data_IF_545368298330
#
_entry.id   IF_545368298330
#
_cell.length_a   1.000
_cell.length_b   1.000
_cell.length_c   1.000
_cell.angle_alpha   90.00
_cell.angle_beta   90.00
_cell.angle_gamma   90.00
#
_symmetry.space_group_name_H-M   'P 1'
#
loop_
_entity.id
_entity.type
_entity.pdbx_description
1 polymer ?
#
# COMPACT_ATOMS: atom_id res chain seq x y z
N UNK A 1 2.46 3.76 21.58
CA UNK A 1 2.82 3.32 22.47
C UNK A 1 2.02 2.15 23.59
N UNK A 2 0.76 3.10 24.02
CA UNK A 2 -0.06 2.15 25.00
C UNK A 2 -0.52 0.91 24.13
N UNK A 3 -0.81 0.66 23.13
CA UNK A 3 -1.28 -0.58 22.38
C UNK A 3 -0.57 -1.57 21.74
N UNK A 4 0.89 -1.59 22.38
CA UNK A 4 1.80 -2.58 22.01
C UNK A 4 2.46 -2.54 23.76
N UNK A 5 2.73 -1.77 24.80
CA UNK A 5 3.03 -2.22 26.00
C UNK A 5 2.20 -2.96 26.80
N UNK A 6 0.95 -2.28 26.43
CA UNK A 6 -0.54 -3.45 26.75
C UNK A 6 -1.01 -4.99 26.22
N UNK A 7 -0.23 -5.00 25.47
CA UNK A 7 -0.52 -6.49 24.73
C UNK A 7 -0.26 -7.54 25.57
N UNK A 8 -1.54 -8.60 25.67
CA UNK A 8 -2.06 -9.83 26.34
C UNK A 8 -0.66 -10.90 26.62
N UNK A 9 0.01 -10.97 25.52
CA UNK A 9 0.96 -11.76 25.11
C UNK A 9 2.59 -10.93 25.87
N UNK A 10 2.79 -11.38 27.21
CA UNK A 10 3.59 -10.28 28.14
C UNK A 10 4.98 -10.88 27.90
N UNK A 11 5.84 -11.75 27.00
CA UNK A 11 6.64 -12.18 26.76
C UNK A 11 7.15 -11.80 25.40
N UNK A 12 7.15 -10.06 25.40
CA UNK A 12 7.76 -9.78 24.21
C UNK A 12 8.97 -8.59 24.38
N UNK A 13 9.38 -8.27 23.74
CA UNK A 13 11.03 -7.28 23.62
C UNK A 13 9.92 -6.27 22.77
N UNK A 14 10.24 -4.92 22.98
CA UNK A 14 9.21 -3.35 22.26
C UNK A 14 10.84 -2.44 21.84
N UNK A 15 11.42 -2.92 20.76
CA UNK A 15 12.31 -2.23 19.77
C UNK A 15 11.69 -0.95 18.72
N UNK A 16 12.27 0.18 19.74
CA UNK A 16 11.90 1.58 19.62
C UNK A 16 12.58 1.77 18.92
N UNK A 17 12.82 2.72 17.82
CA UNK A 17 13.89 3.43 16.73
C UNK A 17 13.71 4.68 16.62
N UNK A 18 14.46 5.83 17.13
CA UNK A 18 14.16 6.93 16.77
C UNK A 18 15.29 7.47 15.32
N UNK A 19 14.65 7.65 14.68
CA UNK A 19 14.97 7.78 13.62
C UNK A 19 15.50 9.66 13.24
N UNK A 20 16.08 10.39 14.42
CA UNK A 20 16.21 11.54 14.32
C UNK A 20 15.18 12.14 14.14
N UNK A 21 14.18 12.31 14.97
CA UNK A 21 13.01 12.68 15.27
C UNK A 21 13.29 14.02 15.49
N UNK A 22 12.68 15.68 15.09
CA UNK A 22 12.74 17.32 15.59
C UNK A 22 11.87 17.15 16.48
N UNK A 23 10.23 16.32 16.61
CA UNK A 23 9.30 16.26 17.59
C UNK A 23 9.74 16.23 19.07
N UNK A 24 8.70 15.47 19.91
CA UNK A 24 8.53 14.80 21.12
C UNK A 24 8.79 13.78 21.06
N UNK A 25 8.53 13.04 19.65
CA UNK A 25 8.88 11.22 19.70
C UNK A 25 9.49 11.11 20.90
N UNK A 26 11.31 11.31 20.81
CA UNK A 26 12.86 10.83 21.74
C UNK A 26 11.86 10.90 22.63
N UNK A 27 11.45 12.31 23.25
CA UNK A 27 11.03 12.35 24.85
C UNK A 27 10.04 11.41 25.09
N UNK A 28 8.90 11.23 24.48
CA UNK A 28 7.84 10.14 24.80
C UNK A 28 8.57 8.82 24.96
N UNK A 29 9.24 8.31 23.96
CA UNK A 29 9.99 7.22 23.95
C UNK A 29 10.61 6.97 25.18
N UNK A 30 11.63 7.52 25.55
CA UNK A 30 12.49 7.90 26.95
C UNK A 30 11.19 7.57 28.01
N UNK A 31 10.21 8.42 28.18
CA UNK A 31 9.27 8.22 29.24
C UNK A 31 8.72 6.56 29.56
N UNK A 32 8.58 6.16 28.03
CA UNK A 32 8.27 4.57 28.50
C UNK A 32 9.09 3.70 28.57
N UNK A 33 10.02 3.64 28.20
CA UNK A 33 11.55 3.18 28.33
C UNK A 33 11.69 3.05 30.06
N UNK A 34 11.31 4.13 30.54
CA UNK A 34 12.27 4.29 32.04
C UNK A 34 11.16 3.70 32.91
N UNK A 35 9.57 3.15 32.32
CA UNK A 35 8.66 2.84 32.89
C UNK A 35 8.32 1.10 32.90
N UNK A 36 8.74 0.64 31.27
CA UNK A 36 8.59 -0.79 30.64
C UNK A 36 10.40 -1.16 30.24
N UNK A 37 10.57 -2.04 31.19
CA UNK A 37 11.92 -2.88 31.22
C UNK A 37 12.23 -3.74 29.38
N UNK A 38 11.27 -4.21 29.20
CA UNK A 38 10.83 -4.70 27.68
C UNK A 38 10.97 -3.57 26.63
N UNK A 39 11.35 -2.34 26.64
CA UNK A 39 11.67 -1.41 25.71
C UNK A 39 13.07 -1.16 25.35
N UNK A 40 13.63 -1.80 24.40
CA UNK A 40 14.89 -1.06 23.46
C UNK A 40 14.51 0.19 22.84
N UNK A 41 15.28 1.47 23.32
CA UNK A 41 15.46 2.58 22.94
C UNK A 41 16.37 2.69 21.74
N UNK A 42 16.76 2.97 20.97
CA UNK A 42 17.61 3.02 19.30
C UNK A 42 17.63 4.55 19.10
N UNK A 43 18.82 5.41 19.72
CA UNK A 43 18.25 6.64 19.03
C UNK A 43 19.37 7.19 18.06
N UNK A 44 19.14 7.45 17.05
CA UNK A 44 20.44 7.29 16.28
C UNK A 44 19.83 8.58 15.27
N UNK A 45 20.90 9.56 14.31
CA UNK A 45 20.81 10.58 13.49
C UNK A 45 19.70 9.64 12.27
N UNK A 46 18.85 10.48 11.59
CA UNK A 46 17.62 9.98 10.56
C UNK A 46 18.82 9.47 9.12
N UNK A 47 18.66 7.98 9.12
CA UNK A 47 19.18 7.19 8.01
C UNK A 47 18.33 6.99 7.13
N UNK A 48 16.83 7.12 7.75
CA UNK A 48 15.62 6.82 6.82
C UNK A 48 15.07 5.13 7.07
N UNK A 49 13.91 5.08 6.57
CA UNK A 49 13.00 4.02 7.05
C UNK A 49 14.20 3.07 6.57
N UNK A 50 14.50 2.30 5.60
CA UNK A 50 14.85 0.83 5.54
C UNK A 50 16.17 0.43 6.42
N UNK A 51 17.01 1.21 6.97
CA UNK A 51 18.34 1.29 7.74
C UNK A 51 17.45 1.19 8.97
N UNK A 52 16.30 1.89 9.48
CA UNK A 52 15.81 2.40 11.02
C UNK A 52 15.56 0.34 11.13
N UNK A 53 14.29 0.10 10.17
CA UNK A 53 13.53 -1.56 9.86
C UNK A 53 14.86 -1.89 10.35
N UNK A 54 16.09 -2.35 9.43
CA UNK A 54 17.12 -3.03 9.62
C UNK A 54 17.75 -3.52 10.63
N UNK A 55 18.25 -1.64 11.11
CA UNK A 55 18.50 -1.78 12.75
C UNK A 55 17.66 -3.02 13.70
N UNK A 56 16.39 -2.59 13.22
CA UNK A 56 15.11 -3.13 14.43
C UNK A 56 15.35 -5.05 14.19
N UNK A 57 15.48 -5.18 12.93
CA UNK A 57 15.29 -6.94 12.53
C UNK A 57 16.81 -7.77 13.06
N UNK A 58 17.91 -6.63 13.17
CA UNK A 58 19.24 -6.94 13.54
C UNK A 58 19.31 -6.89 15.04
N UNK A 59 18.40 -6.14 15.76
CA UNK A 59 18.33 -5.93 17.06
C UNK A 59 17.52 -7.02 17.69
N UNK A 60 16.46 -7.65 16.99
CA UNK A 60 15.71 -8.45 17.37
C UNK A 60 16.19 -9.83 18.07
N UNK A 61 15.54 -10.18 19.19
CA UNK A 61 15.82 -11.65 20.01
C UNK A 61 14.63 -12.65 19.90
N UNK A 62 13.18 -11.99 19.81
CA UNK A 62 12.33 -12.80 19.80
C UNK A 62 12.34 -13.96 18.65
N UNK A 63 11.38 -14.62 18.94
CA UNK A 63 11.15 -16.34 17.97
C UNK A 63 10.42 -15.25 16.61
N UNK A 64 9.30 -14.44 17.18
CA UNK A 64 8.61 -13.80 15.76
C UNK A 64 8.75 -12.23 16.03
N UNK A 65 8.88 -12.00 14.79
CA UNK A 65 8.70 -10.35 14.39
C UNK A 65 7.79 -9.74 13.89
N UNK A 66 7.03 -8.74 14.49
CA UNK A 66 5.67 -7.93 14.34
C UNK A 66 6.03 -6.33 14.13
N UNK A 67 5.67 -5.75 13.32
CA UNK A 67 6.09 -4.50 13.08
C UNK A 67 5.22 -3.57 13.04
N UNK A 68 5.30 -2.67 13.88
CA UNK A 68 4.11 -1.63 14.29
C UNK A 68 4.38 -0.07 13.73
N UNK A 69 3.68 0.81 13.04
CA UNK A 69 4.24 2.13 12.55
C UNK A 69 4.02 3.07 13.45
N UNK A 70 4.64 3.87 13.70
CA UNK A 70 4.54 5.22 14.67
C UNK A 70 3.01 5.55 14.67
N UNK A 71 2.45 6.19 14.12
CA UNK A 71 0.85 6.62 13.94
C UNK A 71 -0.14 5.84 14.14
N UNK A 72 0.26 4.45 13.83
CA UNK A 72 -1.08 2.95 14.22
C UNK A 72 -0.76 2.63 15.33
N UNK A 73 -2.42 1.42 15.26
CA UNK A 73 -2.15 1.23 16.79
C UNK A 73 -3.00 -0.68 16.63
N UNK A 74 -2.58 -1.38 17.59
CA UNK A 74 -3.34 -2.69 17.48
C UNK A 74 -3.98 -3.30 18.33
N UNK A 75 -4.95 -4.08 18.82
CA UNK A 75 -5.88 -4.43 19.37
C UNK A 75 -5.04 -5.03 20.69
N UNK A 76 -5.20 -5.47 21.69
CA UNK A 76 -4.21 -5.83 22.69
C UNK A 76 -4.24 -7.45 22.82
N UNK A 77 -4.69 -8.10 21.88
CA UNK A 77 -4.66 -9.36 21.95
C UNK A 77 -3.88 -9.98 20.33
N UNK A 78 -3.25 -9.36 19.37
CA UNK A 78 -3.24 -9.07 18.26
C UNK A 78 -1.76 -9.95 18.37
N UNK A 79 -0.53 -9.77 19.32
CA UNK A 79 0.35 -10.49 19.01
C UNK A 79 0.29 -12.09 19.58
N UNK A 80 -0.86 -12.03 20.88
CA UNK A 80 -0.81 -13.26 21.74
C UNK A 80 -1.77 -14.26 20.57
N UNK A 81 -2.16 -13.48 19.59
CA UNK A 81 -3.89 -14.50 18.94
C UNK A 81 -2.87 -15.07 17.62
N UNK A 82 -1.97 -13.96 17.26
CA UNK A 82 -0.86 -14.27 15.70
C UNK A 82 0.18 -15.54 16.47
N UNK A 83 0.80 -15.17 17.56
CA UNK A 83 1.62 -15.81 17.44
C UNK A 83 1.55 -17.42 18.25
N UNK A 84 0.37 -17.90 18.85
CA UNK A 84 -0.26 -18.80 18.80
C UNK A 84 -0.57 -19.95 17.34
N UNK A 85 -1.15 -18.61 16.77
CA UNK A 85 -1.53 -19.43 15.36
C UNK A 85 -0.09 -19.94 14.50
N UNK A 86 0.76 -18.85 14.22
CA UNK A 86 2.08 -19.22 14.00
C UNK A 86 2.83 -20.67 14.43
N UNK A 87 2.70 -20.56 15.88
CA UNK A 87 3.59 -21.65 16.68
C UNK A 87 2.76 -22.69 16.23
N UNK A 88 1.55 -23.17 16.12
CA UNK A 88 0.47 -24.02 16.26
C UNK A 88 1.05 -24.80 14.66
N UNK A 89 0.88 -23.82 13.70
CA UNK A 89 1.13 -24.13 12.43
C UNK A 89 2.52 -24.16 11.59
N UNK A 90 2.84 -24.15 12.63
CA UNK A 90 4.93 -23.84 12.26
C UNK A 90 5.29 -22.76 11.12
N UNK A 91 4.79 -21.54 11.25
CA UNK A 91 4.66 -20.56 10.17
C UNK A 91 6.01 -20.21 9.53
N UNK A 92 6.33 -19.46 9.01
CA UNK A 92 7.10 -18.36 8.48
C UNK A 92 6.72 -17.16 8.48
N UNK A 93 5.53 -17.06 8.26
CA UNK A 93 4.74 -15.77 8.37
C UNK A 93 3.56 -16.43 8.68
N UNK A 94 2.57 -15.18 9.51
CA UNK A 94 1.29 -14.82 9.67
C UNK A 94 0.61 -13.71 9.21
N UNK A 95 -0.58 -13.45 8.63
CA UNK A 95 -0.92 -12.17 8.58
C UNK A 95 -2.12 -12.00 8.96
N UNK A 96 -2.88 -10.89 8.53
CA UNK A 96 -4.23 -10.36 9.22
C UNK A 96 -4.76 -9.79 8.40
N UNK A 97 -5.91 -9.61 8.34
CA UNK A 97 -7.13 -8.25 7.85
C UNK A 97 -6.58 -7.08 8.92
N UNK A 98 -7.29 -5.86 8.35
CA UNK A 98 -7.38 -4.19 9.30
C UNK A 98 -8.20 -3.90 8.90
N UNK A 99 -8.16 -2.96 9.83
CA UNK A 99 -8.84 -1.50 9.54
C UNK A 99 -7.99 -0.38 8.45
N UNK A 100 -8.32 0.69 8.22
CA UNK A 100 -8.06 1.75 8.41
C UNK A 100 -8.97 2.66 8.54
N UNK A 101 -8.19 3.93 8.79
CA UNK A 101 -9.14 4.80 10.04
C UNK A 101 -9.03 6.71 9.70
N UNK A 102 -9.51 6.86 9.85
CA UNK A 102 -9.51 8.60 9.92
C UNK A 102 -10.55 9.13 10.80
N UNK A 103 -9.71 10.25 11.40
CA UNK A 103 -10.19 10.88 12.26
C UNK A 103 -11.34 12.28 12.13
N UNK A 104 -12.48 12.59 12.44
CA UNK A 104 -13.28 13.82 11.94
C UNK A 104 -12.58 14.84 13.07
N UNK A 105 -11.90 15.51 12.16
CA UNK A 105 -11.52 16.87 12.70
C UNK A 105 -12.37 18.05 13.71
N UNK A 106 -13.67 17.71 13.41
CA UNK A 106 -15.09 18.44 13.84
C UNK A 106 -15.56 17.40 15.23
N UNK A 107 -15.53 16.31 15.71
CA UNK A 107 -16.36 15.64 16.31
C UNK A 107 -14.98 14.59 16.83
N UNK A 108 -13.99 14.84 16.14
CA UNK A 108 -12.89 13.53 16.93
C UNK A 108 -13.36 11.94 16.82
N UNK A 109 -14.45 11.86 16.13
CA UNK A 109 -14.90 10.42 15.48
C UNK A 109 -13.81 9.73 15.01
N UNK A 110 -13.75 8.32 15.04
CA UNK A 110 -13.23 7.68 14.48
C UNK A 110 -14.22 7.00 13.27
N UNK A 111 -13.70 7.08 11.71
CA UNK A 111 -14.78 6.23 10.75
C UNK A 111 -13.54 5.24 10.21
N UNK A 112 -13.76 3.83 10.78
CA UNK A 112 -13.25 2.69 10.25
C UNK A 112 -13.57 2.11 8.80
N UNK A 113 -12.78 1.78 8.54
CA UNK A 113 -12.96 1.02 6.89
C UNK A 113 -12.17 -0.87 6.98
N UNK A 114 -13.18 -1.45 6.85
CA UNK A 114 -12.40 -3.31 6.92
C UNK A 114 -11.56 -3.30 5.45
N UNK A 115 -10.69 -3.81 5.14
CA UNK A 115 -9.92 -4.04 4.33
C UNK A 115 -9.45 -5.78 4.30
N UNK A 116 -10.01 -6.59 3.90
CA UNK A 116 -9.15 -7.67 3.69
C UNK A 116 -8.25 -7.55 2.82
N UNK A 117 -7.59 -9.00 2.95
CA UNK A 117 -5.96 -8.86 2.33
C UNK A 117 -6.44 -9.76 1.09
N UNK A 118 -7.06 -10.52 1.11
CA UNK A 118 -7.56 -11.53 -0.12
C UNK A 118 -8.89 -11.54 -0.14
N UNK A 119 -9.37 -10.33 -1.46
CA UNK A 119 -10.68 -9.92 -1.80
C UNK A 119 -11.77 -10.63 -1.82
N UNK A 120 -11.05 -12.10 -2.79
CA UNK A 120 -11.93 -13.25 -2.86
C UNK A 120 -12.30 -14.26 -1.69
N UNK A 121 -11.47 -14.01 -0.50
CA UNK A 121 -11.73 -14.67 0.83
C UNK A 121 -11.42 -16.37 0.79
N UNK A 122 -10.79 -16.54 -0.29
CA UNK A 122 -10.88 -18.02 -0.51
C UNK A 122 -9.56 -18.87 0.26
N UNK A 123 -8.32 -17.97 0.68
CA UNK A 123 -7.24 -18.09 0.79
C UNK A 123 -7.04 -17.81 2.25
N UNK A 124 -7.84 -17.79 3.31
CA UNK A 124 -8.01 -17.75 4.74
C UNK A 124 -7.61 -18.88 5.33
N UNK A 125 -7.27 -18.68 6.67
CA UNK A 125 -7.31 -20.03 7.96
C UNK A 125 -6.31 -21.13 6.98
N UNK A 126 -5.77 -21.23 6.29
CA UNK A 126 -5.14 -22.38 5.67
C UNK A 126 -3.74 -22.16 5.54
N UNK A 127 -2.60 -23.54 5.58
CA UNK A 127 -1.60 -23.01 5.55
C UNK A 127 -1.18 -23.53 4.15
N UNK A 128 0.00 -22.01 3.49
CA UNK A 128 -0.19 -21.71 2.00
C UNK A 128 1.33 -21.82 1.45
N UNK A 129 1.79 -22.65 0.81
CA UNK A 129 3.15 -22.19 0.33
C UNK A 129 3.08 -21.28 -1.16
N UNK A 130 3.56 -19.56 -1.12
CA UNK A 130 3.38 -19.18 -1.83
C UNK A 130 3.97 -19.82 -3.26
N UNK A 131 4.93 -20.83 -2.96
CA UNK A 131 5.37 -21.07 -4.54
C UNK A 131 4.58 -22.22 -5.31
N UNK A 132 3.83 -22.83 -4.71
CA UNK A 132 2.55 -23.52 -4.90
C UNK A 132 1.47 -22.44 -5.36
N UNK A 133 0.95 -21.40 -4.57
CA UNK A 133 0.24 -20.32 -5.17
C UNK A 133 0.31 -18.93 -5.51
N UNK A 134 1.29 -19.05 -6.24
CA UNK A 134 1.80 -17.31 -6.21
C UNK A 134 0.68 -16.31 -6.38
N UNK A 135 -0.21 -16.12 -6.80
CA UNK A 135 -1.06 -15.48 -6.53
C UNK A 135 -1.29 -14.58 -5.62
N UNK A 136 -0.98 -15.31 -4.44
CA UNK A 136 -1.28 -14.85 -3.50
C UNK A 136 -0.39 -13.47 -3.31
N UNK A 137 0.63 -13.36 -3.75
CA UNK A 137 1.40 -12.02 -3.88
C UNK A 137 0.37 -10.75 -4.34
N UNK A 138 -0.60 -11.22 -5.03
CA UNK A 138 -1.68 -10.13 -5.82
C UNK A 138 -2.35 -9.74 -4.37
N UNK A 139 -2.33 -9.92 -3.07
CA UNK A 139 -3.19 -9.50 -1.88
C UNK A 139 -2.57 -8.42 -1.27
N UNK A 140 -2.88 -7.30 -0.56
CA UNK A 140 -2.65 -6.29 -0.29
C UNK A 140 -2.05 -6.28 0.44
N UNK A 141 -0.46 -5.33 0.02
CA UNK A 141 0.66 -5.17 0.28
C UNK A 141 0.83 -3.98 1.66
N UNK A 142 1.42 -4.86 2.59
CA UNK A 142 1.82 -4.23 3.54
C UNK A 142 2.64 -5.05 4.51
N UNK A 143 3.71 -4.66 5.62
CA UNK A 143 4.33 -5.60 6.51
C UNK A 143 4.17 -5.40 7.90
N UNK A 144 3.28 -4.70 8.14
CA UNK A 144 3.04 -4.47 9.72
C UNK A 144 1.20 -5.34 10.04
N UNK A 145 0.66 -5.98 9.55
CA UNK A 145 -0.35 -6.79 9.49
C UNK A 145 -0.01 -7.80 10.33
N UNK A 146 1.20 -8.27 10.70
CA UNK A 146 1.65 -9.60 11.02
C UNK A 146 2.76 -9.80 11.63
N UNK A 147 3.04 -11.19 11.85
CA UNK A 147 4.49 -11.22 12.34
C UNK A 147 5.14 -12.25 11.71
N UNK A 148 6.76 -12.44 11.29
CA UNK A 148 7.43 -13.22 10.75
C UNK A 148 8.69 -14.29 11.86
N UNK A 149 8.32 -15.03 11.45
CA UNK A 149 9.45 -15.98 12.29
C UNK A 149 10.67 -15.31 11.93
N UNK A 150 11.53 -15.32 13.03
CA UNK A 150 13.06 -14.20 13.37
C UNK A 150 14.38 -15.29 12.11
N UNK A 151 13.90 -16.29 12.71
CA UNK A 151 15.34 -17.80 12.05
C UNK A 151 14.93 -17.32 10.35
N UNK A 152 13.63 -17.69 9.91
CA UNK A 152 12.95 -17.36 8.51
C UNK A 152 13.63 -16.24 7.83
N UNK A 153 13.79 -14.88 8.85
CA UNK A 153 14.06 -13.82 8.22
C UNK A 153 15.35 -13.72 8.34
N UNK A 154 16.26 -14.05 9.09
CA UNK A 154 17.58 -14.41 9.11
C UNK A 154 18.49 -15.43 7.95
N UNK A 155 18.23 -16.85 7.87
CA UNK A 155 18.18 -17.29 6.89
C UNK A 155 18.13 -16.91 5.62
N UNK A 156 17.05 -16.09 5.15
CA UNK A 156 17.06 -15.94 3.90
C UNK A 156 17.93 -14.03 3.88
N UNK A 157 18.21 -13.95 4.67
CA UNK A 157 19.21 -12.29 4.33
C UNK A 157 18.06 -11.36 4.41
N UNK A 158 16.58 -11.41 4.41
CA UNK A 158 15.11 -10.22 4.26
C UNK A 158 15.71 -9.22 5.04
N UNK A 159 15.99 -8.07 4.05
CA UNK A 159 15.58 -6.75 4.36
C UNK A 159 15.60 -5.85 3.62
N UNK A 160 15.20 -4.47 4.31
CA UNK A 160 14.58 -3.60 3.60
C UNK A 160 16.02 -2.82 3.10
N UNK A 161 15.25 -2.03 1.41
CA UNK A 161 16.34 -1.81 0.84
C UNK A 161 16.75 -0.13 1.80
N UNK A 162 18.03 -0.29 1.78
CA UNK A 162 18.55 1.34 2.37
C UNK A 162 18.26 2.66 1.97
N UNK A 163 17.26 2.70 0.71
CA UNK A 163 17.34 3.61 0.15
C UNK A 163 17.29 5.05 0.99
N UNK A 164 17.15 6.24 1.30
CA UNK A 164 16.77 7.49 1.33
C UNK A 164 15.60 7.48 1.99
N UNK A 165 15.61 8.09 3.16
CA UNK A 165 14.32 8.54 3.37
C UNK A 165 12.83 7.43 3.35
N UNK A 166 11.83 7.51 3.68
CA UNK A 166 10.65 6.40 3.27
C UNK A 166 10.58 6.58 2.08
N UNK A 167 10.78 5.35 1.19
CA UNK A 167 10.91 5.63 -0.13
C UNK A 167 10.20 3.90 -0.72
N UNK A 168 8.85 3.48 0.08
CA UNK A 168 8.25 2.33 -0.13
C UNK A 168 9.14 1.06 -0.17
N UNK A 169 9.97 0.96 0.80
CA UNK A 169 10.66 -0.18 1.08
C UNK A 169 10.22 -1.18 2.06
N UNK A 170 8.63 -1.45 2.37
CA UNK A 170 7.71 -1.68 2.30
C UNK A 170 7.99 -3.19 1.11
N UNK A 171 7.82 -2.66 -0.10
CA UNK A 171 7.68 -3.54 -1.26
C UNK A 171 9.00 -4.71 -1.24
N UNK A 172 9.86 -4.15 -1.11
CA UNK A 172 11.28 -5.47 -1.04
C UNK A 172 11.08 -6.03 -0.18
N UNK A 173 10.60 -5.97 0.99
CA UNK A 173 10.54 -6.75 2.30
C UNK A 173 9.16 -7.78 1.75
N UNK A 174 8.33 -7.28 1.26
CA UNK A 174 7.10 -8.03 1.12
C UNK A 174 7.38 -9.15 0.32
N UNK A 175 8.32 -8.29 -0.81
CA UNK A 175 8.53 -9.47 -2.29
C UNK A 175 9.56 -10.43 -1.38
N UNK A 176 10.35 -10.38 -0.30
CA UNK A 176 11.46 -11.86 0.20
C UNK A 176 10.69 -12.32 0.76
N UNK A 177 9.81 -11.88 2.03
CA UNK A 177 8.87 -13.06 2.83
C UNK A 177 8.20 -13.73 1.50
N UNK A 178 7.73 -13.19 1.05
CA UNK A 178 6.60 -14.13 0.00
C UNK A 178 7.59 -15.38 -1.08
N UNK A 179 8.50 -15.09 -1.74
CA UNK A 179 9.41 -15.41 -2.54
C UNK A 179 10.30 -16.68 -1.73
N UNK A 180 10.69 -16.64 -0.35
CA UNK A 180 11.11 -17.52 0.17
C UNK A 180 10.32 -18.50 1.10
N UNK A 181 9.12 -17.96 1.42
CA UNK A 181 8.45 -18.87 2.11
C UNK A 181 7.89 -20.29 1.71
N UNK A 182 7.49 -20.70 2.93
CA UNK A 182 7.06 -22.20 2.25
C UNK A 182 5.20 -22.44 3.48
N UNK A 183 5.94 -22.11 4.30
CA UNK A 183 4.26 -21.82 5.22
C UNK A 183 4.00 -20.43 5.57
N UNK A 184 2.88 -20.00 5.20
CA UNK A 184 2.62 -18.88 5.74
C UNK A 184 0.84 -18.84 5.93
N UNK A 185 -0.05 -18.27 6.61
CA UNK A 185 -1.24 -18.42 6.42
C UNK A 185 -1.78 -16.80 6.74
N UNK A 186 -2.92 -16.44 6.09
CA UNK A 186 -3.48 -15.73 6.06
C UNK A 186 -4.68 -15.47 6.88
N UNK A 187 -5.35 -14.75 8.22
CA UNK A 187 -6.48 -14.59 9.07
C UNK A 187 -7.35 -13.16 8.63
N UNK A 188 -8.67 -14.03 8.73
CA UNK A 188 -9.83 -13.02 8.09
C UNK A 188 -10.17 -12.33 9.37
N UNK A 189 -9.59 -11.77 10.58
CA UNK A 189 -9.80 -10.88 11.45
C UNK A 189 -8.94 -9.95 11.46
N UNK A 190 -9.37 -8.93 11.60
CA UNK A 190 -8.59 -7.08 11.45
C UNK A 190 -7.85 -7.14 12.78
N UNK A 191 -6.36 -7.22 12.74
CA UNK A 191 -5.92 -6.88 14.24
C UNK A 191 -4.86 -6.00 13.79
N UNK A 192 -5.05 -5.29 12.93
CA UNK A 192 -4.19 -3.83 12.90
C UNK A 192 -5.26 -2.45 12.38
N UNK A 193 -4.41 -1.34 12.94
CA UNK A 193 -5.39 0.17 12.76
C UNK A 193 -4.16 0.75 12.02
N UNK A 194 -4.28 1.00 10.56
CA UNK A 194 -3.27 1.98 9.80
C UNK A 194 -4.54 3.14 10.08
N UNK A 195 -3.75 4.34 9.75
CA UNK A 195 -3.82 5.41 9.98
C UNK A 195 -3.96 6.01 8.52
N UNK A 196 -5.04 6.66 8.60
CA UNK A 196 -5.05 6.97 6.49
C UNK A 196 -5.32 8.97 6.70
N UNK A 197 -5.50 9.54 7.92
CA UNK A 197 -5.59 10.72 7.94
C UNK A 197 -4.18 12.13 8.36
N UNK A 198 -3.28 11.05 8.43
CA UNK A 198 -1.79 12.14 8.70
C UNK A 198 -1.37 12.23 7.49
N UNK A 199 -1.38 14.21 7.75
CA UNK A 199 -1.20 14.84 6.69
C UNK A 199 0.63 15.23 6.44
N UNK A 200 1.62 14.34 6.96
CA UNK A 200 2.64 14.39 6.94
C UNK A 200 2.97 13.04 6.54
N UNK A 201 2.35 12.35 6.30
CA UNK A 201 2.52 10.78 5.81
C UNK A 201 3.46 11.22 3.76
N UNK A 202 4.23 9.74 4.34
CA UNK A 202 5.47 9.82 3.63
C UNK A 202 4.59 9.73 1.94
N UNK A 203 3.94 9.16 1.44
CA UNK A 203 2.63 9.21 0.79
C UNK A 203 2.51 10.03 0.45
N UNK A 204 2.23 10.94 0.92
CA UNK A 204 2.49 12.53 -0.15
C UNK A 204 2.74 13.31 -0.56
N UNK A 205 4.43 12.49 -0.51
CA UNK A 205 5.30 13.87 -1.06
C UNK A 205 5.23 13.17 -2.65
N UNK A 206 5.31 14.51 -3.73
CA UNK A 206 4.67 14.31 -4.59
C UNK A 206 5.88 14.34 -5.63
N UNK A 207 7.26 14.41 -5.15
CA UNK A 207 9.05 14.29 -5.38
C UNK A 207 9.44 13.28 -5.65
N UNK A 208 8.42 12.07 -4.98
CA UNK A 208 8.97 10.82 -5.05
C UNK A 208 8.71 9.96 -6.30
N UNK A 209 9.25 10.44 -7.28
CA UNK A 209 8.90 10.13 -8.53
C UNK A 209 9.24 8.87 -8.96
N UNK A 210 10.59 8.30 -8.73
CA UNK A 210 11.24 6.98 -9.09
C UNK A 210 11.61 6.55 -8.03
N UNK A 211 10.94 6.25 -6.60
CA UNK A 211 11.22 5.87 -5.69
C UNK A 211 10.46 4.17 -5.75
N UNK A 212 9.33 3.92 -5.75
CA UNK A 212 8.85 2.65 -6.63
C UNK A 212 9.00 2.36 -7.70
N UNK A 213 10.04 2.70 -8.69
CA UNK A 213 10.70 1.71 -9.74
C UNK A 213 11.87 1.72 -9.32
N UNK A 214 12.71 2.47 -8.12
CA UNK A 214 14.14 1.80 -7.41
C UNK A 214 13.71 0.67 -6.60
N UNK A 215 12.52 0.78 -5.90
CA UNK A 215 12.43 -0.55 -5.10
C UNK A 215 12.27 -1.70 -6.06
N UNK A 216 10.96 -1.80 -7.21
CA UNK A 216 10.98 -2.96 -8.10
C UNK A 216 12.47 -3.37 -8.85
N UNK A 217 13.06 -2.61 -8.95
CA UNK A 217 14.52 -2.77 -9.56
C UNK A 217 15.17 -3.40 -8.05
N UNK A 218 15.58 -3.03 -7.15
CA UNK A 218 16.14 -4.11 -5.69
C UNK A 218 15.36 -5.36 -5.45
N UNK A 219 13.94 -5.33 -6.18
CA UNK A 219 13.37 -6.81 -6.04
C UNK A 219 13.76 -7.60 -7.35
N UNK A 220 13.57 -6.89 -7.99
CA UNK A 220 14.54 -8.14 -9.60
C UNK A 220 15.68 -8.35 -9.27
N UNK A 221 16.64 -7.72 -8.61
CA UNK A 221 18.03 -7.96 -8.19
C UNK A 221 18.28 -9.16 -7.30
N UNK A 222 17.00 -8.98 -6.22
CA UNK A 222 17.18 -10.45 -6.08
C UNK A 222 16.69 -11.85 -6.45
N UNK A 223 15.57 -11.23 -7.36
CA UNK A 223 15.45 -12.57 -8.50
C UNK A 223 16.21 -13.11 -9.48
N UNK A 224 17.19 -12.14 -9.38
CA UNK A 224 18.36 -12.48 -10.27
C UNK A 224 19.80 -13.18 -9.94
N UNK A 225 19.40 -12.84 -8.67
CA UNK A 225 20.52 -13.64 -7.59
C UNK A 225 20.43 -14.99 -8.16
N UNK A 226 21.70 -15.72 -8.38
CA UNK A 226 22.15 -16.82 -8.54
C UNK A 226 21.48 -17.96 -7.66
N UNK A 227 20.30 -19.13 -8.35
CA UNK A 227 20.04 -20.31 -7.39
C UNK A 227 18.29 -19.71 -7.17
N UNK A 228 18.07 -18.44 -7.69
CA UNK A 228 17.15 -17.85 -7.71
C UNK A 228 15.74 -18.07 -8.82
N UNK A 229 16.90 -18.71 -9.88
CA UNK A 229 15.83 -18.69 -11.37
C UNK A 229 14.55 -19.15 -11.38
N UNK A 230 14.26 -20.58 -10.38
CA UNK A 230 13.29 -20.71 -10.10
C UNK A 230 12.27 -20.33 -9.66
N UNK A 231 12.15 -19.08 -8.87
CA UNK A 231 11.79 -18.22 -8.32
C UNK A 231 10.87 -17.17 -9.00
N UNK A 232 12.05 -16.58 -9.99
CA UNK A 232 11.86 -15.93 -11.31
C UNK A 232 10.74 -16.45 -12.18
N UNK A 233 10.92 -17.85 -12.22
CA UNK A 233 10.32 -18.42 -13.53
C UNK A 233 8.93 -18.59 -12.83
N UNK A 234 8.56 -18.69 -11.27
CA UNK A 234 7.24 -19.02 -10.72
C UNK A 234 6.35 -17.50 -10.60
N UNK A 235 7.11 -16.69 -10.25
CA UNK A 235 6.67 -14.88 -9.51
C UNK A 235 6.84 -13.92 -10.83
N UNK A 236 7.45 -13.80 -11.88
CA UNK A 236 7.71 -13.22 -12.97
C UNK A 236 6.57 -12.62 -13.38
N UNK A 237 5.80 -13.33 -13.50
CA UNK A 237 4.07 -12.31 -14.12
C UNK A 237 3.46 -11.99 -12.79
N UNK A 238 3.50 -12.20 -11.50
CA UNK A 238 2.81 -11.88 -10.50
C UNK A 238 3.50 -10.63 -10.26
N UNK A 239 5.05 -10.32 -10.32
CA UNK A 239 6.19 -9.04 -9.72
C UNK A 239 5.34 -8.12 -10.82
N UNK A 240 5.22 -8.34 -12.28
CA UNK A 240 4.78 -7.27 -13.00
C UNK A 240 3.25 -7.07 -12.81
N UNK A 241 2.65 -7.78 -12.33
CA UNK A 241 0.99 -7.61 -12.07
C UNK A 241 1.40 -6.99 -11.22
N UNK A 242 1.77 -7.11 -9.83
CA UNK A 242 2.15 -5.90 -8.77
C UNK A 242 2.43 -4.72 -9.36
N UNK A 243 4.03 -4.84 -9.80
CA UNK A 243 4.84 -3.75 -11.00
C UNK A 243 3.93 -2.61 -11.25
N UNK A 244 2.86 -3.00 -11.73
CA UNK A 244 1.26 -2.26 -12.65
C UNK A 244 1.25 -1.41 -11.50
N UNK A 245 0.53 -1.86 -10.76
CA UNK A 245 -0.57 -1.06 -9.64
C UNK A 245 0.68 -0.50 -9.10
N UNK A 246 1.32 -0.72 -8.89
CA UNK A 246 2.53 0.66 -7.94
C UNK A 246 3.02 1.60 -8.74
N UNK A 247 3.26 1.29 -10.22
CA UNK A 247 3.20 2.45 -10.91
C UNK A 247 2.26 3.36 -10.85
N UNK A 248 1.02 2.62 -11.29
CA UNK A 248 -0.11 3.55 -11.10
C UNK A 248 -0.44 3.93 -10.51
N UNK A 249 -0.29 3.63 -9.45
CA UNK A 249 -0.36 4.34 -7.87
C UNK A 249 0.31 5.28 -7.53
N UNK A 250 1.44 5.16 -8.02
CA UNK A 250 2.70 6.26 -8.02
C UNK A 250 2.21 7.29 -9.07
N UNK A 251 1.49 7.00 -10.39
CA UNK A 251 1.00 8.13 -11.33
C UNK A 251 0.12 9.16 -10.34
N UNK A 252 -0.66 8.32 -9.49
CA UNK A 252 -2.01 9.52 -9.11
C UNK A 252 -1.06 10.36 -7.95
N UNK A 253 0.25 10.37 -7.74
CA UNK A 253 0.76 10.99 -6.84
C UNK A 253 1.73 11.94 -6.57
N UNK A 254 2.37 11.62 -7.90
CA UNK A 254 3.20 12.63 -8.37
C UNK A 254 2.60 13.93 -9.11
N UNK A 255 3.39 15.26 -8.90
CA UNK A 255 3.20 15.96 -9.81
C UNK A 255 2.73 15.97 -11.10
N UNK A 256 1.85 16.65 -11.46
CA UNK A 256 1.77 16.48 -12.87
C UNK A 256 2.67 16.77 -14.53
N UNK A 257 3.44 17.64 -13.84
CA UNK A 257 4.76 18.02 -14.56
C UNK A 257 5.77 16.59 -14.43
N UNK A 258 5.96 15.61 -13.80
CA UNK A 258 6.58 14.74 -14.21
C UNK A 258 5.87 13.14 -14.42
N UNK A 259 4.05 13.61 -14.65
CA UNK A 259 3.49 12.15 -15.14
C UNK A 259 3.38 11.82 -16.54
N UNK A 260 3.99 12.93 -17.48
CA UNK A 260 3.76 12.58 -18.78
C UNK A 260 5.37 11.31 -18.67
N UNK A 261 6.49 12.14 -18.57
CA UNK A 261 7.80 11.71 -18.35
C UNK A 261 7.83 10.09 -17.37
N UNK A 262 7.17 10.15 -16.51
CA UNK A 262 7.13 9.32 -16.03
C UNK A 262 5.96 7.89 -16.78
N UNK A 263 5.16 8.12 -17.19
CA UNK A 263 4.36 7.07 -18.01
C UNK A 263 5.74 6.86 -19.54
N UNK A 264 6.17 7.48 -19.73
CA UNK A 264 7.02 7.13 -21.11
C UNK A 264 7.90 6.29 -20.50
N UNK A 265 8.64 6.32 -19.09
CA UNK A 265 9.84 5.16 -18.68
C UNK A 265 8.62 3.89 -18.31
N UNK A 266 7.23 3.98 -17.70
CA UNK A 266 7.06 2.71 -17.33
C UNK A 266 6.51 2.13 -18.47
N UNK A 267 5.92 2.43 -19.83
CA UNK A 267 5.54 1.47 -21.15
C UNK A 267 6.83 1.50 -21.35
N UNK A 268 7.91 1.78 -21.31
CA UNK A 268 9.26 0.90 -21.95
C UNK A 268 9.53 0.12 -21.10
N UNK A 269 9.98 0.06 -19.25
CA UNK A 269 9.62 -1.22 -18.61
C UNK A 269 8.62 -2.10 -19.21
N UNK A 270 7.24 -1.96 -19.43
CA UNK A 270 6.28 -2.83 -19.39
C UNK A 270 6.73 -3.67 -20.90
N UNK A 271 7.31 -2.96 -21.99
CA UNK A 271 7.36 -3.56 -23.66
C UNK A 271 8.57 -4.29 -22.96
N UNK A 272 9.78 -3.70 -21.94
CA UNK A 272 10.75 -4.80 -22.40
C UNK A 272 10.51 -5.84 -21.55
N UNK A 273 9.44 -6.00 -20.65
CA UNK A 273 8.77 -7.42 -19.94
C UNK A 273 8.11 -7.98 -20.73
N UNK A 274 7.59 -7.51 -21.73
CA UNK A 274 6.94 -8.44 -22.69
C UNK A 274 7.54 -9.04 -23.55
N UNK A 275 8.75 -8.15 -24.24
CA UNK A 275 9.98 -8.30 -24.98
C UNK A 275 10.20 -9.94 -24.58
N UNK A 276 10.58 -9.64 -23.23
CA UNK A 276 11.07 -11.13 -22.20
C UNK A 276 10.47 -12.19 -21.78
N UNK A 277 8.92 -12.17 -22.41
CA UNK A 277 8.30 -12.83 -21.85
C UNK A 277 7.73 -13.48 -20.46
N UNK A 278 8.19 -11.92 -19.81
CA UNK A 278 7.49 -11.45 -18.13
C UNK A 278 6.56 -11.10 -17.89
N UNK A 279 5.52 -10.75 -19.02
CA UNK A 279 4.24 -10.43 -19.08
C UNK A 279 3.12 -11.23 -19.42
N UNK A 280 2.42 -11.64 -18.30
CA UNK A 280 1.59 -12.40 -18.56
C UNK A 280 -0.07 -12.00 -18.85
N UNK A 281 -0.83 -11.50 -19.77
CA UNK A 281 -2.14 -10.54 -19.64
C UNK A 281 -3.06 -11.57 -18.81
N UNK A 282 -3.06 -12.91 -18.54
CA UNK A 282 -4.14 -13.71 -18.21
C UNK A 282 -4.41 -13.08 -16.39
N UNK A 283 -3.02 -12.92 -16.42
CA UNK A 283 -3.35 -12.53 -14.35
C UNK A 283 -4.08 -10.92 -14.50
N UNK A 284 -4.58 -10.23 -15.38
CA UNK A 284 -5.02 -8.92 -15.03
C UNK A 284 -6.38 -8.87 -15.35
N UNK A 285 -7.46 -8.29 -14.74
CA UNK A 285 -8.37 -8.05 -15.75
C UNK A 285 -8.90 -7.62 -17.00
N UNK A 286 -9.87 -7.74 -17.43
CA UNK A 286 -9.95 -7.01 -18.79
C UNK A 286 -9.74 -6.51 -19.06
N UNK A 287 -10.30 -5.02 -18.11
CA UNK A 287 -10.69 -3.73 -18.09
C UNK A 287 -8.36 -3.09 -17.62
N UNK A 288 -8.44 -3.77 -16.46
CA UNK A 288 -6.55 -3.67 -16.85
C UNK A 288 -5.88 -4.07 -17.48
N UNK A 289 -6.12 -5.36 -18.58
CA UNK A 289 -5.31 -5.79 -19.87
C UNK A 289 -5.47 -4.29 -20.94
N UNK A 290 -6.73 -3.84 -20.98
CA UNK A 290 -6.80 -2.77 -22.06
C UNK A 290 -5.99 -2.06 -21.34
N UNK A 291 -5.74 -1.30 -20.10
CA UNK A 291 -4.97 0.15 -19.78
C UNK A 291 -3.65 -0.31 -19.97
N UNK A 292 -2.64 -1.41 -19.85
CA UNK A 292 -1.80 -1.55 -20.10
C UNK A 292 -1.48 -2.03 -21.18
N UNK A 293 -1.94 -2.57 -21.86
CA UNK A 293 -1.97 -2.88 -23.51
C UNK A 293 -2.28 -1.36 -23.95
N UNK A 294 -2.84 -0.14 -23.62
CA UNK A 294 -2.61 0.69 -23.90
C UNK A 294 -0.90 1.57 -23.59
N UNK A 295 -1.09 1.53 -22.85
CA UNK A 295 0.21 1.76 -21.80
C UNK A 295 1.21 1.80 -22.40
N UNK A 296 1.52 0.30 -23.53
CA UNK A 296 2.65 -0.21 -24.03
C UNK A 296 2.81 -0.06 -25.18
N UNK A 297 1.63 -0.07 -25.94
CA UNK A 297 1.62 0.59 -27.22
C UNK A 297 1.29 2.14 -27.89
N UNK A 298 1.06 3.20 -26.85
CA UNK A 298 0.67 4.31 -26.86
C UNK A 298 0.97 4.87 -25.78
N UNK A 299 1.66 5.25 -24.71
CA UNK A 299 2.03 5.60 -23.74
C UNK A 299 1.64 7.32 -23.86
N UNK A 300 1.79 8.48 -25.06
CA UNK A 300 0.68 9.38 -25.11
C UNK A 300 -0.87 9.31 -24.91
N UNK A 301 -1.65 8.43 -25.58
CA UNK A 301 -2.99 7.87 -25.43
C UNK A 301 -3.04 7.37 -24.30
N UNK A 302 -2.09 6.83 -23.36
CA UNK A 302 -2.35 6.27 -21.92
C UNK A 302 -2.58 7.54 -21.24
N UNK A 303 -1.66 8.39 -21.55
CA UNK A 303 -1.45 9.28 -20.37
C UNK A 303 -2.47 10.63 -20.66
N UNK A 304 -3.02 10.42 -22.09
CA UNK A 304 -4.38 11.78 -22.11
C UNK A 304 -5.55 10.86 -21.35
N UNK A 305 -5.31 10.19 -21.24
CA UNK A 305 -6.93 9.08 -21.01
C UNK A 305 -6.97 8.63 -19.34
N UNK A 306 -5.47 8.72 -18.87
CA UNK A 306 -5.78 7.66 -17.41
C UNK A 306 -4.74 8.44 -16.86
N UNK A 307 -2.99 9.49 -17.03
CA UNK A 307 -2.08 9.97 -16.13
C UNK A 307 -2.70 11.50 -15.82
N UNK A 308 -3.64 11.65 -16.67
CA UNK A 308 -4.22 13.99 -16.51
C UNK A 308 -5.14 13.55 -15.23
N UNK A 309 -6.18 12.45 -15.78
CA UNK A 309 -7.13 11.94 -14.52
C UNK A 309 -6.60 11.27 -13.44
N UNK A 310 -5.88 10.95 -13.14
CA UNK A 310 -5.50 10.28 -11.78
C UNK A 310 -4.79 10.98 -10.71
N UNK A 311 -5.14 12.17 -9.93
CA UNK A 311 -5.13 12.96 -9.17
C UNK A 311 -6.05 13.61 -8.46
N UNK A 312 -6.99 12.45 -7.97
CA UNK A 312 -7.60 12.80 -6.78
C UNK A 312 -8.42 11.56 -6.72
N UNK A 313 -8.62 11.33 -5.37
CA UNK A 313 -10.22 10.40 -4.88
C UNK A 313 -11.02 10.38 -5.83
N UNK A 314 -12.00 9.29 -5.84
CA UNK A 314 -13.10 9.59 -7.04
C UNK A 314 -14.41 10.33 -5.86
N UNK A 315 -13.79 10.89 -4.42
CA UNK A 315 -14.26 12.12 -3.89
C UNK A 315 -14.11 13.42 -4.30
N UNK A 316 -12.75 13.69 -4.65
CA UNK A 316 -12.20 14.73 -5.28
C UNK A 316 -12.65 15.12 -6.45
N UNK A 317 -12.68 14.12 -7.30
CA UNK A 317 -13.04 14.09 -8.61
C UNK A 317 -14.66 14.29 -8.92
N UNK A 318 -15.25 13.51 -7.84
CA UNK A 318 -16.69 14.04 -7.96
C UNK A 318 -16.97 15.04 -7.56
N UNK A 319 -16.51 15.93 -6.55
CA UNK A 319 -15.85 17.17 -6.09
C UNK A 319 -16.04 18.47 -6.81
N UNK A 320 -14.84 17.94 -7.72
CA UNK A 320 -14.28 18.81 -8.85
C UNK A 320 -15.97 19.29 -9.85
N UNK A 321 -15.67 17.69 -10.44
CA UNK A 321 -17.08 17.62 -11.33
C UNK A 321 -18.55 18.43 -11.13
N UNK A 322 -18.66 18.26 -9.37
CA UNK A 322 -20.08 18.79 -8.98
C UNK A 322 -19.68 20.61 -9.02
N UNK A 323 -18.31 21.05 -8.60
CA UNK A 323 -17.96 22.67 -9.07
C UNK A 323 -18.41 22.92 -10.23
N UNK A 324 -17.83 22.02 -11.45
CA UNK A 324 -17.55 22.72 -12.90
C UNK A 324 -19.17 22.17 -13.47
N UNK A 325 -20.17 21.58 -12.95
CA UNK A 325 -21.81 21.25 -12.83
C UNK A 325 -22.54 22.64 -12.48
N UNK A 326 -21.88 23.25 -11.22
CA UNK A 326 -22.58 24.32 -10.70
C UNK A 326 -22.37 25.38 -11.51
N UNK A 327 -21.00 25.82 -11.93
CA UNK A 327 -20.74 26.66 -12.75
C UNK A 327 -21.45 26.71 -14.07
N UNK A 328 -21.63 25.94 -14.77
CA UNK A 328 -21.96 25.23 -15.94
C UNK A 328 -23.41 26.11 -15.30
N UNK A 329 -24.21 25.68 -14.60
CA UNK A 329 -25.26 26.07 -14.21
C UNK A 329 -25.60 27.63 -13.94
N UNK A 330 -24.55 28.31 -13.17
CA UNK A 330 -24.49 29.02 -13.11
C UNK A 330 -24.08 30.22 -14.27
N UNK A 331 -23.78 29.70 -15.22
CA UNK A 331 -23.37 30.46 -16.65
C UNK A 331 -24.87 30.79 -17.22
N UNK A 332 -24.29 32.50 -17.89
CA UNK A 332 -25.30 32.45 -18.44
C UNK A 332 -26.14 32.37 -19.59
N UNK A 333 -25.34 31.05 -20.59
CA UNK A 333 -25.51 30.48 -21.55
C UNK A 333 -26.41 29.48 -21.30
N UNK A 334 -26.36 28.65 -20.10
CA UNK A 334 -27.37 27.77 -19.85
C UNK A 334 -28.22 28.45 -18.68
N UNK A 335 -28.42 29.31 -18.22
CA UNK A 335 -29.92 29.99 -17.71
C UNK A 335 -31.04 30.77 -18.73
N UNK A 336 -29.66 30.87 -19.93
CA UNK A 336 -30.71 31.94 -21.38
C UNK A 336 -31.17 30.20 -22.16
N UNK A 337 -30.40 29.05 -22.13
CA UNK A 337 -30.65 28.05 -22.85
C UNK A 337 -31.52 27.40 -22.19
N UNK A 338 -32.17 27.32 -20.81
CA UNK A 338 -32.78 27.04 -20.00
C UNK A 338 -34.33 27.58 -20.19
N UNK A 339 -33.97 29.52 -20.19
CA UNK A 339 -35.56 29.99 -20.32
C UNK A 339 -35.85 29.80 -21.59
N UNK A 340 -35.23 30.01 -22.92
CA UNK A 340 -35.54 29.55 -23.97
C UNK A 340 -36.50 28.09 -24.48
N UNK A 341 -36.05 26.89 -23.46
CA UNK A 341 -37.12 25.72 -23.25
C UNK A 341 -38.11 25.40 -22.69
N UNK A 342 -38.02 26.59 -22.20
CA UNK A 342 -39.22 26.82 -21.01
C UNK A 342 -40.54 27.61 -21.75
N UNK A 343 -40.12 28.31 -22.65
CA UNK A 343 -41.24 29.50 -23.83
C UNK A 343 -41.99 28.55 -24.57
N UNK A 344 -41.69 27.49 -24.89
CA UNK A 344 -42.25 26.63 -26.14
C UNK A 344 -43.21 25.65 -25.06
N UNK A 345 -42.66 25.32 -24.18
CA UNK A 345 -43.58 24.51 -23.40
C UNK A 345 -44.98 25.25 -22.83
N UNK A 346 -44.99 26.36 -22.22
CA UNK A 346 -45.41 27.53 -21.77
C UNK A 346 -47.02 27.88 -23.30
N UNK A 347 -46.49 27.66 -23.64
CA UNK A 347 -47.11 28.04 -25.31
C UNK A 347 -47.98 26.81 -26.18
N UNK A 348 -47.54 25.59 -25.62
CA UNK A 348 -47.86 24.00 -25.43
C UNK A 348 -49.15 23.93 -24.52
N UNK A 349 -48.99 24.61 -23.85
CA UNK A 349 -50.11 24.32 -22.39
C UNK A 349 -51.06 25.43 -22.39
N UNK A 350 -50.92 26.33 -23.71
CA UNK A 350 -51.91 27.00 -23.62
C UNK A 350 -52.86 26.96 -25.47
N UNK A 351 -52.27 26.12 -26.20
CA UNK A 351 -52.99 25.98 -27.64
C UNK A 351 -53.92 24.47 -26.33
N UNK A 352 -53.17 23.63 -26.15
CA UNK A 352 -54.18 22.60 -25.48
C UNK A 352 -55.64 22.93 -25.15
N UNK A 353 -55.14 23.83 -23.90
CA UNK A 353 -56.62 24.58 -23.01
C UNK A 353 -57.60 25.33 -24.07
N UNK A 354 -57.38 25.37 -25.76
CA UNK A 354 -58.01 26.47 -26.33
C UNK A 354 -59.12 25.14 -27.34
N UNK A 355 -58.88 23.81 -27.27
CA UNK A 355 -59.87 22.52 -28.06
C UNK A 355 -60.67 22.61 -26.85
#
# INVERSE_FOLDING_TARGET
MESIVRQTLHDIEIICINDGSTDKSLEILKEYAEKDERIVLIDKMNEGYGVGMNIGLDKATGEYIGIVEPDDFVPLSMYEDLYNVAKQNDLDFVKADFYRFTRSEKTGDMHLTYNHLDSEGMDYNQVIDPFEKPYITKFIMNTWSGIYRRQYIEEHHIRHNTTPGASFQDNGFFWQTFIYAKRCMFLDKPYYMNRRDNPNSSVNNKEKVYCMNVEYDFVRDIFMQKGNEKLWERFKYYYNYKRYFSYTFTIGRISDEFKREYVERISKEFRRAQDLEELDMNVFTPRTRERLSLLIKDPNGYYQKYALFEGGSAADQIKKLERELSDVKKSTTFKIGKAMMFVPRSIKRKIVKRK
#
